data_IF_427892141612
#
_entry.id   IF_427892141612
#
_cell.length_a   1.000
_cell.length_b   1.000
_cell.length_c   1.000
_cell.angle_alpha   90.00
_cell.angle_beta   90.00
_cell.angle_gamma   90.00
#
_symmetry.space_group_name_H-M   'P 1'
#
loop_
_entity.id
_entity.type
_entity.pdbx_description
1 polymer ?
#
# COMPACT_ATOMS: atom_id res chain seq x y z
N UNK A 1 -7.66 2.94 -22.67
CA UNK A 1 -9.63 2.46 -22.68
C UNK A 1 -10.15 2.11 -24.54
N UNK A 2 -9.71 3.66 -24.93
CA UNK A 2 -9.84 4.20 -26.30
C UNK A 2 -9.43 2.89 -27.50
N UNK A 3 -8.21 2.99 -27.08
CA UNK A 3 -7.20 1.49 -28.07
C UNK A 3 -7.99 0.32 -28.44
N UNK A 4 -8.24 -0.20 -27.10
CA UNK A 4 -8.77 -1.16 -26.86
C UNK A 4 -10.63 -1.41 -27.47
N UNK A 5 -11.57 -0.78 -27.11
CA UNK A 5 -12.06 -0.67 -28.50
C UNK A 5 -12.44 -0.28 -29.54
N UNK A 6 -11.66 1.00 -30.01
CA UNK A 6 -11.10 0.70 -31.06
C UNK A 6 -10.85 -0.58 -32.35
N UNK A 7 -9.65 -1.21 -31.28
CA UNK A 7 -9.39 -2.55 -31.83
C UNK A 7 -10.70 -3.59 -32.41
N UNK A 8 -11.40 -3.15 -31.24
CA UNK A 8 -12.96 -4.58 -31.36
C UNK A 8 -13.47 -4.15 -32.09
N UNK A 9 -13.74 -3.05 -32.26
CA UNK A 9 -14.38 -2.11 -33.63
C UNK A 9 -13.67 -2.59 -34.87
N UNK A 10 -12.96 -2.84 -34.93
CA UNK A 10 -12.01 -2.97 -36.23
C UNK A 10 -12.18 -4.44 -36.53
N UNK A 11 -11.96 -5.52 -35.44
CA UNK A 11 -12.23 -6.56 -35.95
C UNK A 11 -14.00 -7.17 -36.07
N UNK A 12 -14.52 -6.15 -35.00
CA UNK A 12 -16.07 -6.47 -35.51
C UNK A 12 -16.48 -6.25 -36.95
N UNK A 13 -16.13 -5.22 -37.77
CA UNK A 13 -16.34 -4.95 -38.67
C UNK A 13 -15.35 -5.71 -39.82
N UNK A 14 -14.32 -6.24 -39.98
CA UNK A 14 -13.56 -7.15 -40.99
C UNK A 14 -14.87 -8.48 -40.54
N UNK A 15 -14.78 -8.76 -39.18
CA UNK A 15 -15.36 -10.33 -39.17
C UNK A 15 -16.86 -10.09 -40.30
N UNK A 16 -17.50 -9.22 -39.80
CA UNK A 16 -18.95 -8.75 -40.46
C UNK A 16 -18.08 -8.73 -42.43
N UNK A 17 -17.40 -8.05 -42.71
CA UNK A 17 -16.82 -8.48 -44.06
C UNK A 17 -16.75 -9.95 -44.25
N UNK A 18 -15.82 -10.19 -43.59
CA UNK A 18 -15.17 -11.76 -44.26
C UNK A 18 -16.53 -12.55 -44.53
N UNK A 19 -17.71 -12.12 -43.31
CA UNK A 19 -18.78 -13.34 -42.90
C UNK A 19 -19.85 -13.31 -44.19
N UNK A 20 -19.81 -12.13 -44.43
CA UNK A 20 -21.09 -11.50 -45.60
C UNK A 20 -20.45 -12.29 -47.05
N UNK A 21 -19.01 -11.69 -47.48
CA UNK A 21 -18.27 -12.02 -48.43
C UNK A 21 -18.34 -13.90 -48.72
N UNK A 22 -17.84 -14.89 -47.37
CA UNK A 22 -18.33 -16.36 -47.27
C UNK A 22 -19.44 -16.37 -47.89
N UNK A 23 -20.56 -16.18 -47.47
CA UNK A 23 -22.36 -16.24 -47.99
C UNK A 23 -21.90 -15.89 -49.30
N UNK A 24 -21.82 -15.29 -49.72
CA UNK A 24 -22.47 -14.29 -50.83
C UNK A 24 -21.47 -15.09 -52.10
N UNK A 25 -20.17 -15.51 -52.22
CA UNK A 25 -19.49 -16.19 -52.81
C UNK A 25 -19.87 -18.00 -52.76
N UNK A 26 -20.05 -17.98 -51.71
CA UNK A 26 -20.49 -19.65 -51.39
C UNK A 26 -22.03 -19.92 -52.11
N UNK A 27 -22.91 -19.00 -52.30
CA UNK A 27 -24.42 -18.93 -52.62
C UNK A 27 -24.53 -18.50 -54.08
N UNK A 28 -23.10 -18.35 -54.54
CA UNK A 28 -23.51 -17.50 -56.37
C UNK A 28 -23.70 -18.59 -57.28
N UNK A 29 -24.76 -18.22 -57.91
CA UNK A 29 -24.98 -19.22 -59.03
C UNK A 29 -23.97 -19.48 -60.11
N UNK A 30 -22.59 -18.23 -60.59
CA UNK A 30 -21.71 -18.76 -60.93
C UNK A 30 -20.54 -19.20 -60.65
N UNK A 31 -21.24 -20.70 -59.62
CA UNK A 31 -20.09 -21.50 -59.06
C UNK A 31 -20.57 -22.62 -58.91
N UNK A 32 -22.17 -22.68 -58.29
CA UNK A 32 -22.79 -23.60 -57.92
C UNK A 32 -24.00 -23.81 -58.78
N UNK A 33 -23.68 -24.68 -59.73
CA UNK A 33 -25.54 -25.26 -60.55
C UNK A 33 -25.80 -26.53 -59.88
N UNK A 34 -27.20 -27.01 -59.70
CA UNK A 34 -27.74 -27.65 -58.90
C UNK A 34 -28.06 -29.12 -60.03
N UNK A 35 -26.63 -28.81 -60.99
CA UNK A 35 -26.42 -30.29 -61.85
C UNK A 35 -25.91 -31.23 -61.11
N UNK A 36 -26.34 -32.71 -61.58
CA UNK A 36 -25.41 -34.24 -60.81
C UNK A 36 -23.93 -33.93 -61.11
N UNK A 37 -23.46 -33.24 -61.80
CA UNK A 37 -21.88 -33.74 -62.23
C UNK A 37 -21.24 -32.21 -62.29
N UNK A 38 -20.18 -32.53 -61.37
CA UNK A 38 -19.32 -31.28 -60.27
C UNK A 38 -18.33 -30.94 -61.95
N UNK A 39 -18.08 -29.95 -62.28
CA UNK A 39 -17.16 -29.43 -63.08
C UNK A 39 -15.44 -29.34 -62.01
N UNK A 40 -14.53 -29.88 -62.54
CA UNK A 40 -13.44 -30.27 -61.88
C UNK A 40 -12.85 -29.09 -61.95
N UNK A 41 -12.43 -28.17 -63.20
CA UNK A 41 -11.36 -27.07 -63.72
C UNK A 41 -12.35 -25.96 -63.11
N UNK A 42 -13.82 -25.96 -63.04
CA UNK A 42 -14.60 -24.66 -62.25
C UNK A 42 -14.33 -25.15 -60.40
N UNK A 43 -14.29 -25.83 -60.39
CA UNK A 43 -14.81 -26.56 -58.42
C UNK A 43 -12.94 -26.16 -58.28
N UNK A 44 -11.58 -25.74 -59.20
CA UNK A 44 -10.16 -25.68 -58.96
C UNK A 44 -10.42 -23.93 -58.76
N UNK A 45 -10.55 -23.43 -59.98
CA UNK A 45 -11.01 -21.74 -60.02
C UNK A 45 -11.81 -21.40 -59.29
N UNK A 46 -12.55 -21.65 -58.03
CA UNK A 46 -13.39 -21.61 -57.25
C UNK A 46 -12.55 -21.69 -55.92
N UNK A 47 -12.34 -22.77 -55.80
CA UNK A 47 -11.62 -22.98 -54.60
C UNK A 47 -9.95 -22.51 -54.51
N UNK A 48 -9.49 -21.86 -55.56
CA UNK A 48 -8.33 -21.13 -55.94
C UNK A 48 -8.48 -19.84 -55.38
N UNK A 49 -9.76 -18.84 -55.30
CA UNK A 49 -10.68 -17.84 -55.37
C UNK A 49 -11.29 -17.70 -53.90
N UNK A 50 -11.89 -18.59 -53.56
CA UNK A 50 -12.15 -18.53 -52.29
C UNK A 50 -11.23 -18.41 -51.33
N UNK A 51 -10.55 -19.52 -51.12
CA UNK A 51 -9.36 -19.36 -50.21
C UNK A 51 -8.15 -18.51 -49.93
N UNK A 52 -7.96 -17.44 -51.48
CA UNK A 52 -7.09 -16.47 -51.43
C UNK A 52 -7.96 -15.20 -51.43
N UNK A 53 -9.18 -15.24 -51.67
CA UNK A 53 -10.10 -13.87 -50.68
C UNK A 53 -10.55 -13.76 -49.48
N UNK A 54 -11.18 -15.25 -49.28
CA UNK A 54 -11.94 -15.66 -47.60
C UNK A 54 -11.01 -15.70 -46.95
N UNK A 55 -10.12 -16.38 -47.24
CA UNK A 55 -9.33 -17.08 -46.28
C UNK A 55 -8.00 -15.57 -45.99
N UNK A 56 -7.78 -14.97 -47.11
CA UNK A 56 -7.34 -13.79 -46.98
C UNK A 56 -7.83 -12.68 -45.51
N UNK A 57 -9.27 -12.75 -45.65
CA UNK A 57 -9.82 -11.79 -44.76
C UNK A 57 -10.11 -12.35 -43.29
N UNK A 58 -10.53 -13.65 -43.53
CA UNK A 58 -10.39 -14.88 -42.07
C UNK A 58 -8.82 -14.91 -41.72
N UNK A 59 -7.88 -14.32 -42.28
CA UNK A 59 -6.60 -14.35 -41.70
C UNK A 59 -6.56 -13.05 -41.36
N UNK A 60 -6.77 -12.18 -41.69
CA UNK A 60 -6.55 -10.93 -41.19
C UNK A 60 -7.40 -10.29 -39.88
N UNK A 61 -8.77 -10.88 -39.74
CA UNK A 61 -9.34 -10.92 -38.06
C UNK A 61 -8.76 -12.38 -37.90
N UNK A 62 -8.04 -12.82 -38.14
CA UNK A 62 -7.36 -13.98 -36.61
C UNK A 62 -6.56 -13.04 -36.04
N UNK A 63 -5.37 -12.58 -36.92
CA UNK A 63 -4.02 -11.71 -36.91
C UNK A 63 -4.75 -10.76 -35.71
N UNK A 64 -5.79 -10.00 -36.46
CA UNK A 64 -6.41 -8.54 -35.36
C UNK A 64 -6.80 -9.05 -34.00
N UNK A 65 -7.16 -10.43 -33.97
CA UNK A 65 -7.70 -11.13 -33.17
C UNK A 65 -6.88 -11.65 -31.76
N UNK A 66 -5.37 -11.80 -32.59
CA UNK A 66 -4.51 -12.17 -31.51
C UNK A 66 -4.02 -11.29 -30.78
N UNK A 67 -3.52 -10.07 -31.87
CA UNK A 67 -2.83 -8.82 -31.47
C UNK A 67 -3.97 -8.35 -29.99
N UNK A 68 -5.40 -8.25 -30.07
CA UNK A 68 -6.61 -7.71 -28.96
C UNK A 68 -6.08 -8.53 -27.90
N UNK A 69 -5.87 -10.31 -28.11
CA UNK A 69 -5.34 -11.10 -27.39
C UNK A 69 -4.52 -10.94 -26.09
N UNK A 70 -3.20 -10.79 -27.35
CA UNK A 70 -2.12 -10.64 -26.24
C UNK A 70 -1.71 -8.86 -26.16
N UNK A 71 -2.48 -8.27 -26.53
CA UNK A 71 -2.24 -6.67 -25.23
C UNK A 71 -3.57 -7.27 -24.33
N UNK A 72 -4.54 -7.55 -24.47
CA UNK A 72 -5.15 -7.94 -22.95
C UNK A 72 -4.36 -8.93 -21.97
N UNK A 73 -3.90 -9.85 -22.26
CA UNK A 73 -2.83 -10.64 -21.63
C UNK A 73 -1.53 -9.93 -21.28
N UNK A 74 -0.80 -9.01 -22.10
CA UNK A 74 -0.11 -8.19 -21.49
C UNK A 74 -0.46 -7.17 -20.25
N UNK A 75 -1.95 -6.52 -20.55
CA UNK A 75 -2.04 -5.43 -19.26
C UNK A 75 -2.33 -6.65 -18.09
N UNK A 76 -2.78 -8.10 -18.06
CA UNK A 76 -2.76 -8.88 -17.30
C UNK A 76 -2.14 -9.34 -16.37
N UNK A 77 -0.68 -9.34 -16.78
CA UNK A 77 0.86 -9.69 -16.52
C UNK A 77 1.00 -8.65 -15.71
N UNK A 78 0.68 -7.55 -16.20
CA UNK A 78 1.57 -6.58 -15.88
C UNK A 78 0.85 -6.39 -14.40
N UNK A 79 -0.93 -6.36 -14.28
CA UNK A 79 -1.19 -6.50 -12.95
C UNK A 79 -0.91 -7.59 -12.21
N UNK A 80 -0.89 -8.52 -12.33
CA UNK A 80 -0.42 -9.59 -11.35
C UNK A 80 0.93 -9.75 -11.42
N UNK A 81 1.89 -9.10 -12.17
CA UNK A 81 3.25 -8.49 -11.40
C UNK A 81 3.12 -7.70 -10.29
N UNK A 82 2.33 -6.37 -10.22
CA UNK A 82 2.78 -5.19 -9.50
C UNK A 82 1.51 -6.04 -8.26
N UNK A 83 0.49 -7.24 -8.28
CA UNK A 83 0.16 -7.46 -7.20
C UNK A 83 0.70 -8.53 -6.40
N UNK A 84 2.03 -9.04 -7.41
CA UNK A 84 3.24 -10.15 -6.51
C UNK A 84 3.94 -9.18 -5.61
N UNK A 85 4.30 -8.35 -7.12
CA UNK A 85 4.97 -7.16 -6.22
C UNK A 85 5.07 -6.39 -4.64
N UNK A 86 3.51 -6.01 -4.85
CA UNK A 86 3.09 -5.80 -3.44
C UNK A 86 2.94 -6.97 -2.48
N UNK A 87 2.77 -8.46 -2.82
CA UNK A 87 2.70 -9.55 -1.65
C UNK A 87 4.32 -10.06 -1.19
N UNK A 88 5.21 -9.42 -2.24
CA UNK A 88 6.58 -9.56 -1.88
C UNK A 88 7.00 -8.68 -0.83
N UNK A 89 6.41 -6.86 -0.96
CA UNK A 89 6.45 -6.10 -0.07
C UNK A 89 5.78 -6.45 1.60
N UNK A 90 5.01 -7.24 1.72
CA UNK A 90 4.53 -7.72 2.74
C UNK A 90 5.34 -8.97 2.96
N UNK A 91 5.90 -9.95 2.41
CA UNK A 91 6.98 -10.63 2.61
C UNK A 91 7.89 -9.70 4.02
N UNK A 92 8.60 -8.84 2.95
CA UNK A 92 10.00 -7.77 3.62
C UNK A 92 9.45 -7.42 4.63
N UNK A 93 7.60 -6.80 4.52
CA UNK A 93 7.57 -5.86 6.18
C UNK A 93 7.59 -7.16 7.18
N UNK A 94 6.97 -8.34 6.92
CA UNK A 94 6.85 -9.60 7.55
C UNK A 94 8.57 -9.86 8.44
N UNK A 95 9.48 -9.99 7.44
CA UNK A 95 10.51 -9.76 7.74
C UNK A 95 11.69 -8.94 8.55
N UNK A 96 10.81 -7.26 8.18
CA UNK A 96 11.51 -6.58 8.95
C UNK A 96 11.00 -6.70 10.76
N UNK A 97 10.19 -6.91 10.51
CA UNK A 97 9.52 -7.52 11.76
C UNK A 97 10.34 -8.66 12.72
N UNK A 98 10.41 -9.68 12.03
CA UNK A 98 10.98 -10.85 12.29
C UNK A 98 12.40 -10.24 12.72
N UNK A 99 13.28 -9.62 11.86
CA UNK A 99 14.35 -8.98 12.56
C UNK A 99 14.66 -8.20 13.40
N UNK A 100 13.45 -7.57 13.82
CA UNK A 100 13.84 -6.49 15.00
C UNK A 100 14.18 -7.36 16.13
N UNK A 101 15.24 -6.62 16.91
CA UNK A 101 15.65 -7.42 17.95
C UNK A 101 16.07 -6.07 18.95
N UNK A 102 15.49 -6.31 19.93
CA UNK A 102 15.13 -4.88 21.06
C UNK A 102 15.51 -5.48 22.38
N UNK A 103 16.81 -5.16 23.19
CA UNK A 103 16.46 -5.22 24.78
C UNK A 103 15.65 -4.82 25.19
N UNK A 104 15.29 -5.46 26.71
CA UNK A 104 13.97 -4.75 27.47
C UNK A 104 14.08 -3.18 27.79
N UNK A 105 13.25 -2.88 28.34
CA UNK A 105 13.79 -1.45 28.39
C UNK A 105 14.06 -1.63 30.18
N UNK A 106 13.70 -2.02 31.10
CA UNK A 106 14.16 -2.61 31.78
C UNK A 106 15.39 -3.43 32.16
N UNK A 107 16.30 -2.74 32.46
CA UNK A 107 17.92 -3.02 32.27
C UNK A 107 18.70 -3.93 33.03
N UNK A 108 17.38 -4.47 34.20
CA UNK A 108 17.86 -5.89 34.74
C UNK A 108 17.29 -6.97 34.26
N UNK A 109 16.36 -6.69 33.18
CA UNK A 109 15.92 -8.06 32.18
C UNK A 109 17.08 -7.97 31.12
N UNK A 110 17.73 -9.15 31.56
CA UNK A 110 18.62 -9.59 30.29
C UNK A 110 17.86 -10.42 28.79
N UNK A 111 16.57 -10.13 29.03
CA UNK A 111 15.67 -10.86 27.72
C UNK A 111 15.72 -9.80 26.24
N UNK A 112 16.25 -10.00 25.45
CA UNK A 112 15.79 -9.92 24.00
C UNK A 112 14.34 -10.03 23.53
N UNK A 113 13.91 -8.79 23.15
CA UNK A 113 12.50 -9.23 22.77
C UNK A 113 12.33 -8.86 21.60
N UNK A 114 12.60 -9.82 20.52
CA UNK A 114 12.53 -10.49 19.18
C UNK A 114 11.39 -10.47 18.13
N UNK A 115 11.32 -9.57 16.89
CA UNK A 115 9.92 -9.91 16.37
C UNK A 115 8.77 -8.62 16.76
N UNK A 116 7.58 -9.40 16.94
CA UNK A 116 6.39 -8.72 17.18
C UNK A 116 6.38 -8.37 19.05
N UNK A 117 7.49 -8.74 19.55
CA UNK A 117 7.75 -8.35 21.41
C UNK A 117 8.57 -7.35 21.08
N UNK A 118 9.38 -6.65 20.18
CA UNK A 118 10.16 -5.43 20.19
C UNK A 118 8.42 -4.44 19.91
N UNK A 119 7.95 -4.23 19.57
CA UNK A 119 6.63 -3.52 19.27
C UNK A 119 6.36 -3.52 20.76
N UNK A 120 5.79 -4.30 21.75
CA UNK A 120 5.75 -4.53 22.71
C UNK A 120 6.17 -3.44 23.58
N UNK A 121 7.57 -3.21 23.50
CA UNK A 121 8.47 -2.63 24.72
C UNK A 121 8.48 -1.14 23.36
N UNK A 122 8.68 -1.01 22.14
CA UNK A 122 8.15 0.10 21.68
C UNK A 122 7.18 0.82 22.34
N UNK A 123 5.76 -0.06 22.16
CA UNK A 123 4.42 0.73 22.83
C UNK A 123 4.70 1.01 24.22
N UNK A 124 5.46 0.63 25.20
CA UNK A 124 5.89 0.94 26.48
C UNK A 124 6.71 1.96 26.78
N UNK A 125 7.13 1.89 25.77
CA UNK A 125 8.49 3.21 26.32
C UNK A 125 7.72 4.38 25.17
N UNK A 126 7.22 4.56 23.89
CA UNK A 126 5.95 5.74 23.53
C UNK A 126 5.17 6.21 24.74
N UNK A 127 4.58 5.24 25.15
CA UNK A 127 3.76 5.44 26.29
C UNK A 127 4.23 6.27 27.20
N UNK A 128 5.19 5.79 27.93
CA UNK A 128 6.11 6.47 29.22
C UNK A 128 6.57 8.04 28.53
N UNK A 129 7.12 8.10 27.58
CA UNK A 129 7.81 9.44 26.87
C UNK A 129 5.99 10.04 27.08
N UNK A 130 5.15 9.67 26.04
CA UNK A 130 4.05 10.77 25.95
C UNK A 130 3.23 11.06 27.25
N UNK A 131 3.80 10.44 28.38
CA UNK A 131 3.17 10.79 29.86
C UNK A 131 4.04 11.43 30.29
N UNK A 132 4.84 11.97 30.41
CA UNK A 132 6.37 12.67 30.83
C UNK A 132 5.85 14.57 30.21
N UNK A 133 5.69 14.56 29.12
CA UNK A 133 4.95 15.03 27.89
C UNK A 133 3.69 15.94 28.76
N UNK A 134 3.00 14.54 28.57
CA UNK A 134 1.46 15.25 28.97
C UNK A 134 1.92 15.99 30.74
N UNK A 135 2.14 15.55 31.52
CA UNK A 135 2.45 15.81 32.44
C UNK A 135 3.23 17.02 33.13
N UNK A 136 4.23 17.13 32.55
CA UNK A 136 4.75 18.85 32.43
C UNK A 136 4.32 19.60 31.93
N UNK A 137 3.54 19.39 30.44
CA UNK A 137 2.33 19.96 29.90
C UNK A 137 1.53 20.41 30.75
N UNK A 138 0.67 19.66 31.69
CA UNK A 138 -0.34 20.18 32.49
C UNK A 138 0.49 21.18 33.99
N UNK A 139 1.71 20.36 34.02
CA UNK A 139 1.92 21.23 35.95
C UNK A 139 2.56 22.87 35.42
N UNK A 140 3.29 22.67 33.97
CA UNK A 140 3.33 24.05 33.57
C UNK A 140 2.62 24.94 32.86
N UNK A 141 1.29 24.32 32.86
CA UNK A 141 -0.06 24.97 31.77
C UNK A 141 0.67 25.27 30.58
N UNK A 142 1.42 24.70 29.77
CA UNK A 142 1.65 25.01 28.57
C UNK A 142 0.57 25.31 27.19
N UNK A 143 -0.56 24.41 27.81
CA UNK A 143 -1.28 24.14 26.68
C UNK A 143 -1.90 23.96 25.47
N UNK A 144 -0.14 22.68 25.23
CA UNK A 144 -0.04 22.81 24.15
C UNK A 144 -0.84 21.47 23.63
N UNK A 145 -1.42 21.67 22.34
CA UNK A 145 -1.99 20.76 21.10
C UNK A 145 -1.52 19.32 21.50
N UNK A 146 -2.54 18.33 21.44
CA UNK A 146 -2.47 16.84 21.34
C UNK A 146 -1.35 16.69 20.34
N UNK A 147 -1.38 17.27 19.20
CA UNK A 147 -0.38 16.94 17.56
C UNK A 147 0.80 17.31 18.22
N UNK A 148 1.20 18.19 18.95
CA UNK A 148 2.52 19.04 19.43
C UNK A 148 3.08 18.05 20.45
N UNK A 149 2.48 17.64 21.31
CA UNK A 149 2.80 16.52 22.22
C UNK A 149 2.98 15.33 21.90
N UNK A 150 2.38 14.70 20.88
CA UNK A 150 2.62 13.29 19.82
C UNK A 150 3.63 13.67 19.35
N UNK A 151 4.22 14.78 18.29
CA UNK A 151 5.29 14.94 18.02
C UNK A 151 6.62 15.32 18.21
N UNK A 152 6.67 15.65 19.70
CA UNK A 152 8.05 15.48 20.69
C UNK A 152 7.90 14.32 21.25
N UNK A 153 7.02 13.75 21.67
CA UNK A 153 7.11 12.48 22.30
C UNK A 153 7.36 11.24 21.50
N UNK A 154 7.58 11.29 20.15
CA UNK A 154 7.62 10.95 18.92
C UNK A 154 8.95 10.99 18.22
N UNK A 155 9.56 12.12 18.26
CA UNK A 155 10.83 12.55 17.88
C UNK A 155 11.93 11.89 18.75
N UNK A 156 11.79 11.85 19.91
CA UNK A 156 12.45 11.41 21.01
C UNK A 156 12.60 10.09 21.21
N UNK A 157 11.38 9.41 20.73
CA UNK A 157 11.12 8.18 20.89
C UNK A 157 11.62 7.42 19.39
N UNK A 158 11.52 8.18 18.37
CA UNK A 158 12.15 7.64 16.96
C UNK A 158 14.14 7.73 16.90
N UNK A 159 14.27 8.87 17.23
CA UNK A 159 15.56 9.19 16.96
C UNK A 159 16.44 8.82 18.59
N UNK A 160 15.92 8.71 19.64
CA UNK A 160 16.46 9.03 20.92
C UNK A 160 16.61 10.15 21.16
N UNK A 161 16.83 10.19 23.03
CA UNK A 161 17.55 11.56 23.38
C UNK A 161 18.51 11.30 24.51
N UNK A 162 20.03 11.58 24.39
CA UNK A 162 20.97 11.61 25.60
C UNK A 162 21.76 13.03 25.53
N UNK A 163 22.53 13.09 26.12
CA UNK A 163 22.94 14.64 25.94
C UNK A 163 23.91 14.83 24.93
N UNK A 164 24.20 14.21 23.77
CA UNK A 164 24.96 14.65 22.64
C UNK A 164 23.86 14.56 21.59
N UNK A 165 22.49 13.86 21.94
CA UNK A 165 21.43 13.94 20.88
C UNK A 165 20.70 15.70 20.73
N UNK A 166 20.75 16.08 21.89
CA UNK A 166 19.61 17.12 22.51
C UNK A 166 19.50 18.26 21.72
N UNK A 167 21.00 18.30 21.41
CA UNK A 167 21.02 19.85 20.59
C UNK A 167 19.86 19.22 19.10
N UNK A 168 20.71 18.30 18.63
CA UNK A 168 19.01 17.49 17.08
C UNK A 168 18.29 17.54 17.43
N UNK A 169 17.71 17.21 18.51
CA UNK A 169 16.17 16.98 18.96
C UNK A 169 15.92 18.79 18.98
N UNK A 170 16.13 19.17 19.71
CA UNK A 170 16.07 20.73 19.91
C UNK A 170 16.02 21.46 18.75
N UNK A 171 16.61 21.49 17.90
CA UNK A 171 16.62 21.85 16.56
C UNK A 171 15.43 21.54 15.85
N UNK A 172 14.80 20.20 15.97
CA UNK A 172 13.88 19.76 15.03
C UNK A 172 12.30 20.09 16.05
N UNK A 173 12.55 20.42 17.00
CA UNK A 173 11.60 20.84 18.46
C UNK A 173 11.38 22.36 18.44
N UNK A 174 11.92 23.14 18.03
CA UNK A 174 12.34 25.01 17.91
C UNK A 174 11.05 25.10 17.00
N UNK A 175 10.52 24.53 16.60
CA UNK A 175 9.13 25.04 15.79
C UNK A 175 8.05 25.00 16.42
N UNK A 176 8.32 24.83 17.78
CA UNK A 176 7.02 24.89 18.96
C UNK A 176 7.74 25.48 20.28
N UNK A 177 7.06 26.64 20.23
CA UNK A 177 7.16 27.63 21.72
C UNK A 177 8.02 26.95 23.09
N UNK A 178 7.54 25.80 23.59
CA UNK A 178 7.86 25.48 24.14
C UNK A 178 8.52 24.01 24.38
N UNK A 179 8.92 23.77 23.02
CA UNK A 179 9.31 22.38 22.54
C UNK A 179 10.43 21.97 23.29
N UNK A 180 12.31 23.22 23.24
CA UNK A 180 13.02 22.94 23.88
C UNK A 180 12.85 22.89 25.32
N UNK A 181 12.00 23.57 26.07
CA UNK A 181 12.28 23.47 27.24
C UNK A 181 11.35 21.94 27.65
N UNK A 182 10.53 21.63 26.83
CA UNK A 182 10.65 20.22 27.34
C UNK A 182 10.96 18.99 26.72
N UNK A 183 11.91 18.96 25.65
CA UNK A 183 13.14 18.02 25.88
C UNK A 183 13.93 18.35 26.63
N UNK A 184 14.56 19.52 27.07
CA UNK A 184 14.92 19.52 28.50
C UNK A 184 14.54 18.88 29.40
N UNK A 185 13.22 18.81 29.93
CA UNK A 185 12.49 18.39 31.18
C UNK A 185 12.70 16.57 31.19
N UNK A 186 12.87 16.51 29.58
CA UNK A 186 12.98 14.62 29.32
C UNK A 186 13.63 14.18 29.42
N UNK A 187 15.10 14.89 28.72
CA UNK A 187 16.29 14.23 29.03
C UNK A 187 16.93 14.66 30.59
N UNK A 188 16.31 15.05 31.74
CA UNK A 188 16.56 15.12 33.13
C UNK A 188 15.68 14.12 33.57
N UNK A 189 14.52 13.60 32.97
CA UNK A 189 13.89 12.76 33.78
C UNK A 189 14.50 11.56 33.32
N UNK A 190 15.11 11.39 32.47
CA UNK A 190 15.19 10.07 31.40
C UNK A 190 16.61 9.68 31.92
N UNK A 191 17.59 10.61 32.20
CA UNK A 191 19.14 10.49 32.98
C UNK A 191 18.73 10.25 34.20
N UNK A 192 17.91 10.55 35.40
CA UNK A 192 17.52 10.45 36.43
C UNK A 192 17.42 8.91 37.08
N UNK A 193 16.69 8.34 36.13
CA UNK A 193 16.09 6.57 36.25
C UNK A 193 16.95 5.96 35.21
N UNK A 194 18.40 5.64 35.74
CA UNK A 194 19.37 4.93 35.19
C UNK A 194 18.89 3.51 34.69
N UNK A 195 17.64 2.48 35.35
CA UNK A 195 17.15 1.43 35.58
C UNK A 195 15.92 1.42 34.37
N UNK A 196 15.89 2.30 33.64
CA UNK A 196 14.44 2.34 32.70
C UNK A 196 15.11 2.85 31.12
N UNK A 197 15.62 2.26 30.53
CA UNK A 197 16.22 3.20 29.21
C UNK A 197 14.73 3.47 28.30
N UNK A 198 14.05 4.41 28.45
CA UNK A 198 13.26 5.47 27.53
C UNK A 198 13.87 6.14 26.57
N UNK A 199 15.12 6.87 26.84
CA UNK A 199 15.85 7.67 26.01
C UNK A 199 16.37 7.14 24.89
N UNK A 200 16.41 5.63 24.37
CA UNK A 200 16.98 4.65 23.52
C UNK A 200 16.64 4.69 22.39
N UNK A 201 17.29 4.94 21.11
CA UNK A 201 16.82 4.98 19.74
C UNK A 201 16.05 4.03 19.25
N UNK A 202 15.39 4.32 18.27
CA UNK A 202 14.24 3.36 17.38
C UNK A 202 14.51 3.14 15.67
N UNK A 203 15.28 4.56 15.44
CA UNK A 203 14.96 4.52 14.23
C UNK A 203 15.44 3.38 13.21
N UNK A 204 16.59 3.03 13.60
CA UNK A 204 17.44 2.09 12.52
C UNK A 204 16.20 0.84 12.54
N UNK A 205 15.41 0.07 13.33
CA UNK A 205 14.46 -0.67 13.35
C UNK A 205 13.14 0.12 12.57
N UNK A 206 12.58 0.98 12.85
CA UNK A 206 11.96 1.81 12.29
C UNK A 206 11.63 2.20 10.88
N UNK A 207 12.80 2.29 10.61
CA UNK A 207 12.55 3.10 9.32
C UNK A 207 12.54 2.45 8.24
N UNK A 208 13.03 0.95 8.23
CA UNK A 208 12.97 0.13 7.33
C UNK A 208 11.11 -0.44 7.23
N UNK A 209 11.12 -0.79 8.59
CA UNK A 209 9.30 -0.81 8.56
C UNK A 209 8.62 -0.12 7.59
N UNK A 210 8.62 1.42 8.16
CA UNK A 210 7.94 2.26 7.64
C UNK A 210 7.79 2.43 6.48
N UNK A 211 9.28 2.45 6.45
CA UNK A 211 9.21 2.96 4.46
C UNK A 211 9.28 1.84 3.82
N UNK A 212 9.41 0.69 4.04
CA UNK A 212 8.40 -0.60 3.50
C UNK A 212 6.96 -0.91 2.78
N UNK A 213 6.23 -0.37 4.79
CA UNK A 213 4.69 -0.29 4.58
C UNK A 213 4.44 0.89 3.76
N UNK A 214 4.81 1.88 3.87
CA UNK A 214 4.14 3.00 2.69
C UNK A 214 4.33 2.88 1.11
N UNK A 215 5.70 2.63 1.11
CA UNK A 215 5.56 1.71 -0.21
C UNK A 215 4.73 0.93 -1.01
N UNK A 216 4.35 -0.30 -0.01
CA UNK A 216 3.71 -1.34 -0.35
C UNK A 216 2.28 -0.91 -0.93
N UNK A 217 1.89 0.07 0.39
CA UNK A 217 0.34 1.06 0.06
C UNK A 217 0.58 1.84 -1.19
N UNK A 218 1.77 2.60 -1.44
CA UNK A 218 1.81 3.66 -2.58
C UNK A 218 1.75 2.95 -4.08
N UNK A 219 2.76 1.76 -4.04
CA UNK A 219 2.32 0.73 -5.37
C UNK A 219 0.82 0.02 -5.73
N UNK A 220 0.45 -0.12 -4.87
CA UNK A 220 -1.34 -0.52 -4.79
C UNK A 220 -1.68 0.86 -4.78
N UNK A 221 -1.80 1.98 -4.75
CA UNK A 221 -2.36 3.09 -5.06
C UNK A 221 -2.21 4.08 -6.23
N UNK A 222 -0.92 4.28 -6.35
CA UNK A 222 -0.36 4.48 -7.83
C UNK A 222 -1.16 3.85 -9.38
N UNK A 223 -1.06 2.31 -8.74
CA UNK A 223 -1.52 1.60 -10.07
C UNK A 223 -2.70 1.74 -10.83
N UNK A 224 -2.63 2.12 -12.29
CA UNK A 224 -3.79 2.13 -13.14
C UNK A 224 -4.19 1.21 -13.52
N UNK A 225 -4.16 0.00 -13.37
CA UNK A 225 -4.47 -1.54 -13.59
C UNK A 225 -5.05 -2.23 -12.30
N UNK A 226 -5.09 -2.03 -11.17
CA UNK A 226 -5.84 -2.01 -10.24
C UNK A 226 -7.28 -1.02 -10.01
N UNK A 227 -8.33 -2.26 -9.40
CA UNK A 227 -9.23 -1.38 -9.53
C UNK A 227 -9.40 -0.98 -8.38
N UNK A 228 -10.80 0.47 -7.85
CA UNK A 228 -10.53 0.75 -6.22
C UNK A 228 -10.95 -0.44 -5.18
N UNK A 229 -11.63 -1.17 -5.83
CA UNK A 229 -12.27 -1.93 -5.00
C UNK A 229 -10.60 -3.16 -4.97
N UNK A 230 -10.02 -3.50 -6.08
CA UNK A 230 -9.13 -4.55 -5.50
C UNK A 230 -8.27 -3.73 -4.75
N UNK A 231 -7.51 -2.28 -5.02
CA UNK A 231 -7.32 -1.40 -3.80
C UNK A 231 -7.22 -1.42 -2.36
N UNK A 232 -8.59 -1.77 -2.40
CA UNK A 232 -8.82 -1.83 -0.51
C UNK A 232 -8.99 -3.19 -0.71
N UNK A 233 -9.33 -4.02 -1.01
CA UNK A 233 -9.17 -5.85 -0.73
C UNK A 233 -7.19 -6.07 -0.47
N UNK A 234 -6.63 -5.63 -1.32
CA UNK A 234 -5.03 -5.56 -0.97
C UNK A 234 -4.76 -4.97 0.30
N UNK A 235 -4.96 -3.63 0.19
CA UNK A 235 -4.83 -3.06 1.62
C UNK A 235 -5.49 -3.30 2.73
N UNK A 236 -6.28 -4.00 2.43
CA UNK A 236 -6.96 -5.10 3.77
C UNK A 236 -6.48 -6.28 4.49
N UNK A 237 -5.81 -6.54 3.39
CA UNK A 237 -5.20 -7.51 3.46
C UNK A 237 -4.40 -7.46 4.20
N UNK A 238 -3.12 -6.51 4.05
CA UNK A 238 -1.62 -5.91 4.58
C UNK A 238 -2.24 -5.56 5.96
N UNK A 239 -3.30 -5.06 6.05
CA UNK A 239 -3.71 -4.24 7.51
C UNK A 239 -4.12 -5.75 8.42
N UNK A 240 -4.72 -7.08 8.11
CA UNK A 240 -4.69 -7.75 8.82
C UNK A 240 -3.91 -8.45 9.32
N UNK A 241 -2.49 -8.73 9.09
CA UNK A 241 -0.97 -8.37 9.49
C UNK A 241 -0.71 -7.97 10.61
N UNK A 242 -0.86 -6.94 10.65
CA UNK A 242 -0.29 -6.11 11.99
C UNK A 242 -1.17 -6.16 12.71
N UNK A 243 -0.23 -6.19 14.04
CA UNK A 243 -0.73 -6.38 15.47
C UNK A 243 -0.69 -5.30 16.00
N UNK A 244 -1.85 -5.61 17.33
CA UNK A 244 -2.28 -4.15 17.96
C UNK A 244 -1.30 -3.38 18.57
N UNK A 245 -0.17 -3.71 18.98
CA UNK A 245 1.51 -3.40 19.22
C UNK A 245 1.86 -2.33 17.90
N UNK A 246 2.09 -3.04 16.78
CA UNK A 246 2.09 -2.55 15.42
C UNK A 246 1.75 -1.09 15.31
N UNK A 247 0.16 -1.39 15.10
CA UNK A 247 -0.93 -0.28 15.34
C UNK A 247 -0.86 1.00 16.31
N UNK A 248 -0.52 0.63 17.41
CA UNK A 248 -0.46 1.74 18.00
C UNK A 248 1.00 2.36 17.63
N UNK A 249 2.01 2.14 17.76
CA UNK A 249 3.01 2.72 16.78
C UNK A 249 2.71 3.17 15.66
N UNK A 250 2.10 2.75 14.58
CA UNK A 250 1.42 3.66 13.54
C UNK A 250 1.02 4.56 13.39
N UNK A 251 -0.17 4.64 14.88
CA UNK A 251 -0.82 5.74 15.42
C UNK A 251 -0.34 6.93 15.08
N UNK A 252 0.80 6.84 16.53
CA UNK A 252 1.47 8.34 16.95
C UNK A 252 2.37 7.87 15.26
N UNK A 253 2.87 7.31 14.45
CA UNK A 253 3.43 7.90 13.76
C UNK A 253 2.94 9.05 12.68
N UNK A 254 1.66 8.36 12.41
CA UNK A 254 0.76 9.19 11.25
C UNK A 254 0.53 10.07 11.61
N UNK A 255 0.22 10.70 13.25
CA UNK A 255 -0.37 11.63 13.64
C UNK A 255 1.04 12.66 13.57
N UNK A 256 2.10 12.38 13.49
CA UNK A 256 3.04 12.93 13.97
C UNK A 256 3.92 13.42 12.68
N UNK A 257 5.35 14.24 12.67
CA UNK A 257 5.50 14.67 11.49
C UNK A 257 6.32 13.42 10.70
N UNK A 258 6.46 12.24 11.10
CA UNK A 258 6.57 11.15 10.13
C UNK A 258 5.13 10.74 9.00
N UNK A 259 4.05 11.11 9.78
CA UNK A 259 2.76 10.50 8.91
C UNK A 259 2.35 11.88 8.07
N UNK A 260 3.40 12.95 7.71
CA UNK A 260 3.27 14.11 7.06
C UNK A 260 2.92 13.50 5.29
N UNK A 261 3.36 12.54 4.70
CA UNK A 261 3.37 11.74 3.29
C UNK A 261 2.11 11.03 3.44
N UNK A 262 1.77 10.14 4.35
CA UNK A 262 0.32 9.46 4.64
C UNK A 262 -0.90 10.31 4.80
N UNK A 263 -1.05 11.66 5.44
CA UNK A 263 -2.25 12.05 5.35
C UNK A 263 -2.36 12.93 4.19
N UNK A 264 -1.09 13.76 3.11
CA UNK A 264 -1.17 14.26 2.19
C UNK A 264 -1.59 12.93 0.79
N UNK A 265 -1.43 12.12 1.03
CA UNK A 265 -2.21 11.05 0.56
C UNK A 265 -3.78 10.27 0.70
N UNK A 266 -4.05 10.85 1.66
CA UNK A 266 -5.03 10.31 2.30
C UNK A 266 -5.12 9.02 2.74
N UNK A 267 -4.07 8.02 2.87
CA UNK A 267 -3.61 6.68 2.68
C UNK A 267 -4.80 6.23 4.32
N UNK A 268 -4.38 6.66 5.28
CA UNK A 268 -5.38 6.14 6.51
C UNK A 268 -7.30 6.42 6.45
N UNK A 269 -7.15 6.96 5.74
CA UNK A 269 -8.63 7.23 5.52
C UNK A 269 -8.96 6.35 4.71
N UNK A 270 -8.61 6.39 3.58
CA UNK A 270 -8.80 5.50 2.43
C UNK A 270 -9.05 4.71 2.65
N UNK A 271 -8.40 4.34 3.12
CA UNK A 271 -7.91 2.51 3.51
C UNK A 271 -8.31 1.99 4.89
N UNK A 272 -9.11 2.93 5.72
CA UNK A 272 -9.44 2.89 6.83
C UNK A 272 -7.92 1.82 7.94
N UNK A 273 -7.02 2.47 7.52
CA UNK A 273 -5.78 1.32 7.93
C UNK A 273 -5.58 1.31 9.30
N UNK A 274 -6.06 2.14 10.17
CA UNK A 274 -5.74 1.59 11.38
C UNK A 274 -7.19 1.89 12.40
N UNK A 275 -8.47 0.73 11.33
CA UNK A 275 -9.70 0.33 11.49
C UNK A 275 -9.65 -0.66 12.78
N UNK A 276 -8.66 -1.73 12.91
CA UNK A 276 -8.70 -2.76 13.57
C UNK A 276 -7.50 -2.83 15.19
N UNK A 277 -7.45 -0.72 15.64
CA UNK A 277 -7.31 -0.53 16.89
C UNK A 277 -8.01 -0.54 17.94
N UNK A 278 -7.92 -0.95 18.54
CA UNK A 278 -9.01 -1.89 19.52
C UNK A 278 -9.30 -0.24 20.43
N UNK A 279 -10.51 -0.06 20.46
CA UNK A 279 -10.83 0.92 21.84
C UNK A 279 -10.47 0.51 22.83
N UNK A 280 -9.92 2.09 23.22
CA UNK A 280 -8.44 2.31 24.52
C UNK A 280 -7.69 1.59 24.62
N UNK A 281 -7.07 0.86 23.21
CA UNK A 281 -5.56 0.69 23.38
C UNK A 281 -4.57 1.40 22.92
N UNK A 282 -5.22 2.64 22.40
CA UNK A 282 -4.31 3.62 22.15
C UNK A 282 -3.66 5.05 23.13
N UNK A 283 -4.06 4.23 24.78
CA UNK A 283 -4.15 4.52 25.79
C UNK A 283 -4.74 6.28 25.89
N UNK A 284 -3.85 6.95 26.00
CA UNK A 284 -3.70 8.54 26.33
C UNK A 284 -4.13 9.13 25.17
N UNK A 285 -4.28 8.78 24.32
CA UNK A 285 -5.17 9.69 22.73
C UNK A 285 -6.22 8.88 22.02
N UNK A 286 -7.08 9.02 21.97
CA UNK A 286 -8.30 8.74 21.31
C UNK A 286 -8.34 8.94 19.83
N UNK A 287 -7.64 7.43 18.82
CA UNK A 287 -8.05 8.14 17.58
C UNK A 287 -9.13 8.59 16.97
N UNK A 288 -10.34 8.49 16.94
CA UNK A 288 -11.20 9.32 16.84
C UNK A 288 -11.21 10.86 16.44
N UNK A 289 -10.13 11.14 17.52
CA UNK A 289 -10.31 12.31 17.24
C UNK A 289 -9.10 13.39 16.35
N UNK A 290 -8.63 12.13 15.38
CA UNK A 290 -7.85 12.15 14.67
C UNK A 290 -8.22 11.91 12.81
N UNK A 291 -8.61 10.67 12.96
CA UNK A 291 -8.89 9.91 12.03
C UNK A 291 -10.74 10.05 11.94
N UNK A 292 -11.90 10.38 11.16
CA UNK A 292 -13.36 9.64 10.84
C UNK A 292 -13.21 8.53 10.01
N UNK A 293 -13.19 7.83 10.67
CA UNK A 293 -13.48 6.00 9.81
C UNK A 293 -14.08 4.99 11.04
N UNK A 294 -14.52 3.72 9.85
CA UNK A 294 -15.45 3.14 10.74
C UNK A 294 -14.26 2.25 11.31
N UNK A 295 -14.08 2.00 13.13
CA UNK A 295 -13.35 1.13 13.59
C UNK A 295 -14.05 0.01 13.79
N UNK A 296 -13.68 -1.27 13.86
CA UNK A 296 -14.01 -2.16 14.00
C UNK A 296 -14.54 -2.98 15.71
N UNK A 297 -14.44 -2.44 16.20
CA UNK A 297 -15.01 -2.52 17.87
C UNK A 297 -16.33 -1.87 17.66
N UNK A 298 -17.23 -1.01 16.85
CA UNK A 298 -18.19 0.01 16.57
C UNK A 298 -19.10 -0.87 15.05
N UNK A 299 -19.03 -2.00 14.86
CA UNK A 299 -19.35 -3.55 14.04
C UNK A 299 -19.98 -4.25 14.82
#
# INVERSE_FOLDING_TARGET
>A
MNLKIGLLIIIIVFGVIATLAFFYIIFSDTYFHYGQSIDADLADKFGSFFSGFVGTLFTIVSILLIIYSMHTQNIQVRKAETIGNFFKMLDYHNQNVSDLRMPDIDINKKDINEGRRAFVNYKIQLKRLLEIVIEENNVKQYRMPSKEIIDIAYMVFYYGLDTTWISFINEKVARYPNGPTMVMHLLNVIESNRDIKIGRTNQTGLSSYFRNMYGAIKLVDESKLISPEEKRNLIKIYRAQLSNPELYILFYNVISRFGKKWNANNYITKYEFIKNLPKGYADLFNPKDFYDIPYEDEE
#
